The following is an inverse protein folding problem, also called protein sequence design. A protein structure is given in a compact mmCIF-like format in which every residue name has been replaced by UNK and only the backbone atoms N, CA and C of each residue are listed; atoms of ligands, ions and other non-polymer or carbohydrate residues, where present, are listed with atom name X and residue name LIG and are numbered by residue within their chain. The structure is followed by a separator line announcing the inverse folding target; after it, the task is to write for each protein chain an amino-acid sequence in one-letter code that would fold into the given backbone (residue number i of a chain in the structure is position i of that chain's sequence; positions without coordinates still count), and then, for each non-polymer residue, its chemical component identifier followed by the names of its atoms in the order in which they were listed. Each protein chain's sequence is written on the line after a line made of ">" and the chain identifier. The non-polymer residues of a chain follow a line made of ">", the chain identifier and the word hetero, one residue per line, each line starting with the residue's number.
data_IF_707172054146
#
_entry.id   IF_707172054146
#
_cell.length_a   1.000
_cell.length_b   1.000
_cell.length_c   1.000
_cell.angle_alpha   90.00
_cell.angle_beta   90.00
_cell.angle_gamma   90.00
#
_symmetry.space_group_name_H-M   'P 1'
#
loop_
_entity.id
_entity.type
_entity.pdbx_description
1 polymer ?
#
# COMPACT_ATOMS: atom_id res chain seq x y z
N UNK A 1 10.98 7.31 -12.45
CA UNK A 1 11.29 6.97 -11.84
C UNK A 1 10.49 5.59 -11.09
N UNK A 2 11.19 5.03 -11.31
CA UNK A 2 10.04 3.43 -10.21
C UNK A 2 10.23 3.24 -9.09
N UNK A 3 8.67 4.13 -8.46
CA UNK A 3 8.58 3.97 -7.04
C UNK A 3 7.99 2.84 -6.93
N UNK A 4 8.33 1.94 -6.81
CA UNK A 4 7.53 0.82 -6.71
C UNK A 4 7.59 -0.09 -5.47
N UNK A 5 8.13 0.33 -4.49
CA UNK A 5 8.93 -0.43 -3.10
C UNK A 5 9.31 0.90 -2.01
N UNK A 6 8.31 1.37 -1.40
CA UNK A 6 9.33 1.83 -0.18
C UNK A 6 9.72 1.10 1.23
N UNK A 7 10.41 0.81 1.47
CA UNK A 7 10.98 -0.48 2.46
C UNK A 7 10.91 0.53 3.78
N UNK A 8 10.04 0.62 4.60
CA UNK A 8 10.31 1.00 6.06
C UNK A 8 9.32 0.08 7.33
N UNK A 9 10.35 0.47 8.44
CA UNK A 9 9.51 -0.68 9.63
C UNK A 9 8.51 0.13 9.70
N UNK A 10 8.18 1.24 9.43
CA UNK A 10 6.67 2.01 9.74
C UNK A 10 5.57 2.04 8.61
N UNK A 11 6.39 1.85 7.55
CA UNK A 11 4.96 1.60 6.11
C UNK A 11 4.75 -0.18 5.90
N UNK A 12 3.94 -0.34 5.37
CA UNK A 12 3.62 -1.96 4.89
C UNK A 12 3.90 -1.32 2.94
N UNK A 13 4.11 -2.37 2.28
CA UNK A 13 4.03 -2.24 1.07
C UNK A 13 2.68 -1.14 0.14
N UNK A 14 3.55 0.13 -0.50
CA UNK A 14 3.12 1.22 -1.18
C UNK A 14 3.39 1.42 -2.45
N UNK A 15 2.42 1.92 -3.07
CA UNK A 15 2.59 1.60 -4.77
C UNK A 15 2.44 3.32 -4.85
N UNK A 16 2.85 4.17 -5.51
CA UNK A 16 3.30 5.19 -6.40
C UNK A 16 3.01 6.30 -5.21
N UNK A 17 2.87 7.24 -4.88
CA UNK A 17 2.61 8.71 -4.00
C UNK A 17 1.61 8.27 -3.49
N UNK A 18 0.64 7.66 -3.49
CA UNK A 18 -0.63 7.33 -3.03
C UNK A 18 -2.27 6.49 -3.72
N UNK A 19 -1.14 6.09 -5.01
CA UNK A 19 -1.80 4.95 -5.68
C UNK A 19 -1.98 3.26 -4.80
N UNK A 20 -1.94 3.01 -3.81
CA UNK A 20 -1.86 2.42 -2.50
C UNK A 20 -0.88 2.64 -1.34
N UNK A 21 -1.27 3.03 -0.42
CA UNK A 21 -0.36 3.08 0.82
C UNK A 21 -1.11 1.99 2.11
N UNK A 22 0.16 1.70 2.52
CA UNK A 22 -0.43 0.12 3.31
C UNK A 22 0.27 1.57 4.56
N UNK A 23 -0.27 2.09 5.67
CA UNK A 23 0.25 2.08 6.97
C UNK A 23 0.45 1.05 7.95
N UNK A 24 1.84 1.32 8.70
CA UNK A 24 1.53 0.36 9.63
C UNK A 24 2.06 1.24 11.36
N UNK A 25 1.04 0.46 12.07
CA UNK A 25 1.22 1.46 13.61
C UNK A 25 1.98 0.52 14.08
N UNK A 26 3.13 1.22 14.46
CA UNK A 26 4.55 0.01 15.20
C UNK A 26 3.65 0.12 16.65
N UNK A 27 3.06 0.38 17.16
CA UNK A 27 2.27 0.43 18.85
C UNK A 27 0.94 -0.32 19.13
N UNK A 28 0.42 -0.67 17.63
CA UNK A 28 -0.53 -1.76 17.91
C UNK A 28 -1.89 -0.67 17.87
N UNK A 29 -1.88 0.07 17.94
CA UNK A 29 -3.28 1.12 18.47
C UNK A 29 -3.79 1.12 16.91
N UNK A 30 -4.04 -0.09 16.00
CA UNK A 30 -5.27 0.20 15.34
C UNK A 30 -5.37 0.65 14.42
N UNK A 31 -4.88 2.66 13.87
CA UNK A 31 -5.31 3.09 13.33
C UNK A 31 -4.82 2.67 11.67
N UNK A 32 -5.18 1.80 11.12
CA UNK A 32 -4.65 1.48 9.66
C UNK A 32 -4.90 2.31 8.50
N UNK A 33 -4.93 3.80 9.05
CA UNK A 33 -4.75 4.72 7.60
C UNK A 33 -4.48 4.21 6.47
N UNK A 34 -5.11 3.52 5.78
CA UNK A 34 -4.54 3.25 4.88
C UNK A 34 -5.21 3.81 3.37
N UNK A 35 -4.91 4.25 2.27
CA UNK A 35 -5.52 5.34 1.01
C UNK A 35 -5.10 4.37 -0.05
N UNK A 36 -5.77 4.50 -1.26
CA UNK A 36 -6.06 4.08 -2.40
C UNK A 36 -6.64 4.86 -3.02
N UNK A 37 -5.84 5.98 -4.03
CA UNK A 37 -6.15 7.13 -4.67
C UNK A 37 -5.45 6.90 -5.84
N UNK A 38 -5.78 7.50 -6.83
CA UNK A 38 -5.27 7.32 -7.88
C UNK A 38 -4.28 8.91 -8.50
N UNK A 39 -2.90 8.50 -8.48
CA UNK A 39 -2.18 9.78 -8.43
C UNK A 39 -1.06 9.49 -9.26
N UNK A 40 -0.69 8.46 -9.84
CA UNK A 40 0.29 8.64 -10.61
C UNK A 40 0.20 7.41 -11.33
N UNK A 41 -0.48 5.82 -11.73
CA UNK A 41 -1.11 5.06 -11.94
C UNK A 41 -1.75 5.09 -13.07
N UNK A 42 -1.86 5.12 -14.85
CA UNK A 42 -3.10 5.01 -15.23
C UNK A 42 -4.42 4.75 -15.09
N UNK A 43 -4.00 3.58 -14.67
CA UNK A 43 -5.61 2.63 -14.10
C UNK A 43 -5.79 2.70 -12.12
N UNK A 44 -6.94 2.92 -12.21
CA UNK A 44 -6.98 2.37 -10.59
C UNK A 44 -6.54 0.79 -9.42
N UNK A 45 -5.95 1.16 -8.78
CA UNK A 45 -5.88 -0.05 -8.32
C UNK A 45 -7.14 -0.68 -7.54
N UNK A 46 -7.59 0.35 -6.79
CA UNK A 46 -9.00 -0.16 -6.85
C UNK A 46 -10.50 0.65 -6.82
N UNK A 47 -11.44 0.18 -7.36
CA UNK A 47 -12.13 1.22 -7.94
C UNK A 47 -13.21 2.87 -6.42
N UNK A 48 -12.90 2.41 -5.12
CA UNK A 48 -12.90 3.22 -4.50
C UNK A 48 -11.67 4.11 -3.73
N UNK A 49 -11.69 5.37 -4.20
CA UNK A 49 -10.89 6.29 -3.26
C UNK A 49 -10.57 6.36 -1.60
N UNK A 50 -11.76 5.78 -0.75
CA UNK A 50 -11.37 6.10 0.59
C UNK A 50 -10.56 5.19 1.41
N UNK A 51 -10.11 5.79 2.66
CA UNK A 51 -10.10 5.06 3.94
C UNK A 51 -10.16 3.40 3.83
N UNK A 52 -9.49 2.40 3.80
CA UNK A 52 -9.83 1.22 4.37
C UNK A 52 -8.99 0.28 5.18
N UNK A 53 -9.67 -0.74 5.77
CA UNK A 53 -8.75 -1.74 6.28
C UNK A 53 -8.38 -2.80 6.01
N UNK A 54 -7.46 -3.76 6.22
CA UNK A 54 -6.74 -4.82 6.03
C UNK A 54 -7.17 -5.70 7.18
N UNK A 55 -8.01 -7.14 6.82
CA UNK A 55 -7.66 -7.97 7.80
C UNK A 55 -6.56 -9.10 7.73
N UNK A 56 -6.08 -9.14 6.58
CA UNK A 56 -4.77 -9.87 5.78
C UNK A 56 -4.76 -9.87 4.74
N UNK A 57 -3.06 -9.93 4.49
CA UNK A 57 -2.46 -9.16 2.98
C UNK A 57 -1.34 -10.26 2.94
N UNK A 58 -1.30 -10.80 1.37
CA UNK A 58 -0.34 -11.76 0.91
C UNK A 58 0.90 -11.30 0.56
N UNK A 59 2.00 -11.50 0.37
CA UNK A 59 3.29 -10.93 -0.24
C UNK A 59 3.78 -12.12 -0.99
N UNK A 60 3.68 -12.10 -2.57
CA UNK A 60 4.40 -12.96 -3.55
C UNK A 60 5.54 -12.38 -3.98
N UNK A 61 6.71 -13.18 -3.98
CA UNK A 61 8.21 -13.43 -4.98
C UNK A 61 7.95 -13.77 -6.20
N UNK A 62 7.91 -13.56 -7.48
CA UNK A 62 7.95 -14.16 -8.82
C UNK A 62 9.21 -14.15 -9.20
N UNK A 63 10.02 -15.66 -8.71
CA UNK A 63 11.45 -15.55 -8.88
C UNK A 63 11.43 -16.00 -10.60
N UNK A 64 12.61 -15.20 -11.71
CA UNK A 64 12.46 -16.17 -12.70
C UNK A 64 13.91 -17.10 -12.50
N UNK A 65 13.34 -18.14 -13.65
CA UNK A 65 13.80 -19.42 -13.25
C UNK A 65 14.98 -19.05 -14.62
#
# INVERSE_FOLDING_TARGET
>A
MDKALNYSELCGPSFGASDLHISVDPWGNNTDYNICVQANYEKKIRDTGNEFNIEEYEVFQIIRI
#
